data_IF_620082708737
#
_entry.id   IF_620082708737
#
_cell.length_a   1.000
_cell.length_b   1.000
_cell.length_c   1.000
_cell.angle_alpha   90.00
_cell.angle_beta   90.00
_cell.angle_gamma   90.00
#
_symmetry.space_group_name_H-M   'P 1'
#
loop_
_entity.id
_entity.type
_entity.pdbx_description
1 polymer ?
#
# COMPACT_ATOMS: atom_id res chain seq x y z
N UNK A 1 -26.63 -65.93 8.57
CA UNK A 1 -25.84 -64.76 9.11
C UNK A 1 -26.45 -65.04 10.28
N UNK A 2 -25.83 -65.19 11.40
CA UNK A 2 -26.03 -64.96 12.78
C UNK A 2 -26.67 -63.45 13.10
N UNK A 3 -27.10 -62.87 14.09
CA UNK A 3 -27.50 -61.32 14.51
C UNK A 3 -26.49 -60.42 14.68
N UNK A 4 -25.20 -61.36 15.21
CA UNK A 4 -24.21 -60.88 15.76
C UNK A 4 -23.48 -60.44 14.40
N UNK A 5 -23.18 -61.25 13.46
CA UNK A 5 -22.57 -61.42 12.45
C UNK A 5 -23.39 -59.81 11.35
N UNK A 6 -24.49 -59.83 11.82
CA UNK A 6 -25.23 -58.55 10.81
C UNK A 6 -24.81 -57.15 11.60
N UNK A 7 -24.67 -57.23 13.05
CA UNK A 7 -24.26 -56.13 13.51
C UNK A 7 -22.72 -55.55 13.45
N UNK A 8 -21.76 -56.89 13.49
CA UNK A 8 -20.48 -56.40 12.84
C UNK A 8 -20.34 -55.78 11.42
N UNK A 9 -21.00 -56.31 10.56
CA UNK A 9 -20.81 -55.86 8.90
C UNK A 9 -21.26 -54.44 9.18
N UNK A 10 -22.36 -54.28 9.92
CA UNK A 10 -22.96 -53.13 9.74
C UNK A 10 -22.25 -52.12 10.52
N UNK A 11 -21.32 -52.36 11.53
CA UNK A 11 -20.46 -51.52 12.41
C UNK A 11 -19.21 -50.90 11.50
N UNK A 12 -18.48 -52.29 10.77
CA UNK A 12 -17.81 -52.11 9.92
C UNK A 12 -18.20 -51.47 8.51
N UNK A 13 -19.24 -50.83 8.12
CA UNK A 13 -19.57 -50.49 6.85
C UNK A 13 -19.88 -48.81 7.81
N UNK A 14 -19.89 -48.28 8.92
CA UNK A 14 -20.39 -47.17 9.39
C UNK A 14 -19.06 -46.30 9.85
N UNK A 15 -17.93 -47.74 10.39
CA UNK A 15 -16.67 -46.92 10.55
C UNK A 15 -16.26 -46.66 9.10
N UNK A 16 -15.81 -47.65 8.13
CA UNK A 16 -15.57 -47.11 6.66
C UNK A 16 -15.82 -46.14 6.39
N UNK A 17 -17.76 -45.84 6.02
CA UNK A 17 -18.07 -44.86 5.88
C UNK A 17 -17.50 -43.13 6.87
N UNK A 18 -17.08 -42.90 7.92
CA UNK A 18 -17.09 -42.19 8.93
C UNK A 18 -15.44 -42.19 8.30
N UNK A 19 -14.79 -43.08 8.16
CA UNK A 19 -13.14 -42.73 7.54
C UNK A 19 -13.70 -41.94 6.00
N UNK A 20 -14.12 -42.40 5.07
CA UNK A 20 -14.35 -41.56 4.08
C UNK A 20 -15.36 -40.60 4.27
N UNK A 21 -15.73 -40.21 5.01
CA UNK A 21 -16.23 -39.06 5.36
C UNK A 21 -15.23 -37.96 5.82
N UNK A 22 -14.45 -38.47 6.38
CA UNK A 22 -13.40 -37.53 7.42
C UNK A 22 -12.29 -37.09 5.75
N UNK A 23 -12.20 -37.97 4.81
CA UNK A 23 -10.95 -38.31 3.64
C UNK A 23 -11.63 -37.05 2.75
N UNK A 24 -13.37 -37.10 2.51
CA UNK A 24 -14.01 -36.31 1.63
C UNK A 24 -13.98 -34.58 2.91
N UNK A 25 -13.05 -34.23 3.25
CA UNK A 25 -12.68 -33.29 3.18
C UNK A 25 -13.64 -32.23 2.26
N UNK A 26 -14.55 -31.16 2.91
CA UNK A 26 -15.69 -30.31 2.07
C UNK A 26 -15.06 -30.21 1.09
N UNK A 27 -15.30 -29.97 -0.35
CA UNK A 27 -14.30 -29.37 -1.74
C UNK A 27 -13.82 -27.90 -1.11
N UNK A 28 -12.93 -27.93 -1.37
CA UNK A 28 -11.91 -26.99 -0.64
C UNK A 28 -12.74 -25.41 -0.43
N UNK A 29 -13.40 -25.50 0.77
CA UNK A 29 -14.17 -24.09 1.15
C UNK A 29 -13.05 -23.05 0.69
N UNK A 30 -13.58 -22.38 -0.32
CA UNK A 30 -13.02 -21.00 -0.48
C UNK A 30 -12.56 -20.68 0.85
N UNK A 31 -11.18 -20.37 0.86
CA UNK A 31 -10.51 -19.31 1.87
C UNK A 31 -11.08 -17.90 2.36
N UNK A 32 -12.10 -17.72 2.53
CA UNK A 32 -12.37 -16.38 2.66
C UNK A 32 -12.10 -15.54 3.50
N UNK A 33 -10.78 -14.47 3.57
CA UNK A 33 -10.34 -13.74 4.36
C UNK A 33 -11.15 -13.52 5.02
N UNK A 34 -10.68 -13.48 6.63
CA UNK A 34 -11.56 -12.50 8.15
C UNK A 34 -11.74 -11.13 7.68
N UNK A 35 -12.84 -10.28 7.87
CA UNK A 35 -12.96 -8.90 7.81
C UNK A 35 -12.13 -8.19 8.40
N UNK A 36 -11.66 -8.58 9.82
CA UNK A 36 -10.51 -8.06 10.22
C UNK A 36 -8.85 -7.78 9.64
N UNK A 37 -8.82 -9.06 8.92
CA UNK A 37 -7.37 -8.74 8.18
C UNK A 37 -7.58 -8.15 7.11
N UNK A 38 -8.63 -7.93 6.27
CA UNK A 38 -9.49 -7.36 5.06
C UNK A 38 -9.22 -5.51 5.63
N UNK A 39 -9.85 -5.55 6.76
CA UNK A 39 -9.67 -3.67 7.19
C UNK A 39 -7.69 -3.35 7.56
N UNK A 40 -7.49 -4.33 8.34
CA UNK A 40 -5.81 -4.16 8.87
C UNK A 40 -5.00 -4.27 7.23
N UNK A 41 -5.11 -5.46 6.14
CA UNK A 41 -4.69 -5.23 5.27
C UNK A 41 -4.71 -3.94 4.35
N UNK A 42 -6.31 -3.14 4.34
CA UNK A 42 -6.32 -1.95 3.48
C UNK A 42 -5.47 -0.66 4.49
N UNK A 43 -5.17 -0.76 5.87
CA UNK A 43 -4.30 0.16 6.58
C UNK A 43 -2.82 0.04 6.11
N UNK A 44 -2.55 -1.26 5.94
CA UNK A 44 -0.77 -1.55 5.82
C UNK A 44 -0.47 -1.49 4.41
N UNK A 45 -1.19 -1.72 3.35
CA UNK A 45 -1.39 -0.75 2.16
C UNK A 45 -0.83 0.39 1.64
N UNK A 46 -1.97 1.29 2.64
CA UNK A 46 -2.00 2.50 2.63
C UNK A 46 -0.54 3.37 2.76
N UNK A 47 -0.31 2.40 4.02
CA UNK A 47 0.57 2.96 4.81
C UNK A 47 2.04 2.84 4.52
N UNK A 48 2.20 1.36 3.39
CA UNK A 48 3.45 0.92 2.87
C UNK A 48 3.34 2.03 1.44
N UNK A 49 2.20 2.47 0.82
CA UNK A 49 2.33 3.15 -0.03
C UNK A 49 2.72 4.77 -0.11
N UNK A 50 2.36 5.24 0.96
CA UNK A 50 2.75 6.69 1.79
C UNK A 50 3.86 6.88 2.35
N UNK A 51 4.36 5.81 2.59
CA UNK A 51 5.94 5.68 3.06
C UNK A 51 6.80 6.49 2.31
N UNK A 52 7.52 7.53 2.67
CA UNK A 52 8.86 8.29 1.96
C UNK A 52 9.95 6.76 1.70
N UNK A 53 10.22 5.97 2.25
CA UNK A 53 11.08 5.06 2.71
C UNK A 53 10.97 3.87 1.76
N UNK A 54 9.89 3.61 0.55
CA UNK A 54 9.49 2.70 -0.04
C UNK A 54 10.76 2.82 -1.59
N UNK A 55 11.13 1.14 -1.58
CA UNK A 55 12.11 1.21 -2.78
C UNK A 55 11.70 1.24 -3.94
N UNK A 56 10.93 0.53 -4.38
CA UNK A 56 10.12 0.32 -5.72
C UNK A 56 8.26 0.49 -5.27
N UNK A 57 7.43 0.44 -6.04
CA UNK A 57 6.00 0.27 -6.22
C UNK A 57 5.50 -1.09 -6.74
N UNK A 58 6.18 -1.21 -7.70
CA UNK A 58 5.52 -2.23 -8.77
C UNK A 58 6.87 -3.27 -8.65
N UNK A 59 8.32 -3.13 -9.01
CA UNK A 59 9.20 -3.91 -9.14
C UNK A 59 9.46 -4.55 -8.23
N UNK A 60 10.11 -5.77 -8.46
CA UNK A 60 10.25 -6.55 -7.56
C UNK A 60 9.30 -7.32 -6.35
N UNK A 61 7.89 -6.91 -6.81
CA UNK A 61 7.05 -7.36 -5.69
C UNK A 61 7.39 -6.51 -4.12
N UNK A 62 8.34 -5.64 -4.04
CA UNK A 62 8.91 -5.16 -2.82
C UNK A 62 7.86 -4.26 -1.91
N UNK A 63 6.62 -4.01 -2.40
CA UNK A 63 5.72 -3.49 -1.77
C UNK A 63 4.75 -4.46 -1.12
N UNK A 64 4.53 -5.50 -2.12
CA UNK A 64 3.80 -6.77 -1.57
C UNK A 64 4.64 -7.69 -0.25
N UNK A 65 5.86 -8.31 -0.52
CA UNK A 65 6.66 -8.52 0.46
C UNK A 65 6.83 -7.79 1.79
N UNK A 66 6.64 -6.46 1.66
CA UNK A 66 6.97 -5.16 2.66
C UNK A 66 5.52 -5.13 3.34
N UNK A 67 4.29 -5.04 2.73
CA UNK A 67 2.82 -5.57 3.64
C UNK A 67 2.62 -7.43 4.16
N UNK A 68 3.25 -8.08 3.45
CA UNK A 68 2.97 -9.75 4.09
C UNK A 68 4.26 -9.40 5.23
N UNK A 69 4.81 -9.02 5.14
CA UNK A 69 6.02 -8.93 6.21
C UNK A 69 5.47 -8.35 7.75
N UNK A 70 4.48 -7.22 7.20
CA UNK A 70 4.00 -6.37 8.33
C UNK A 70 2.42 -6.86 8.45
N UNK A 71 2.36 -8.20 7.97
CA UNK A 71 0.75 -8.89 8.39
C UNK A 71 1.82 -10.53 9.29
N UNK A 72 2.71 -10.87 8.86
CA UNK A 72 3.31 -12.14 9.77
C UNK A 72 3.75 -11.13 10.94
N UNK A 73 4.33 -10.12 11.56
CA UNK A 73 4.68 -9.51 12.69
C UNK A 73 2.92 -9.30 13.31
N UNK A 74 1.74 -9.57 12.93
CA UNK A 74 0.65 -9.02 13.63
C UNK A 74 0.04 -10.72 13.65
N UNK A 75 -0.03 -11.56 14.17
CA UNK A 75 -0.70 -12.45 14.33
C UNK A 75 -2.42 -12.55 14.26
N UNK A 76 -2.51 -11.51 15.19
CA UNK A 76 -3.55 -10.92 15.60
C UNK A 76 -5.01 -10.21 14.86
N UNK A 77 -4.12 -10.29 13.95
CA UNK A 77 -4.79 -9.45 12.45
C UNK A 77 -5.54 -11.15 11.79
N UNK A 78 -5.40 -12.04 11.95
CA UNK A 78 -5.60 -12.74 11.42
C UNK A 78 -5.40 -13.68 10.35
N UNK A 79 -3.43 -13.19 10.54
CA UNK A 79 -2.33 -14.10 9.49
C UNK A 79 -2.11 -14.56 10.36
N UNK A 80 -2.31 -16.00 10.97
CA UNK A 80 -1.51 -16.92 11.86
C UNK A 80 -0.49 -17.51 10.70
N UNK A 81 0.08 -18.54 11.52
CA UNK A 81 1.44 -19.26 11.37
C UNK A 81 0.66 -20.76 10.35
N UNK A 82 -0.78 -20.92 10.36
CA UNK A 82 -1.79 -21.69 9.67
C UNK A 82 -1.79 -21.27 8.34
N UNK A 83 -1.82 -20.08 8.50
CA UNK A 83 -2.68 -19.51 7.10
C UNK A 83 -0.99 -19.36 6.59
N UNK A 84 -0.13 -18.81 7.09
CA UNK A 84 1.13 -18.31 6.29
C UNK A 84 1.57 -20.13 5.92
N UNK A 85 1.61 -20.79 6.19
CA UNK A 85 2.11 -22.17 5.94
C UNK A 85 1.37 -23.30 4.81
N UNK A 86 -0.03 -22.79 4.70
CA UNK A 86 -0.93 -23.10 3.90
C UNK A 86 -0.94 -22.22 2.36
N UNK A 87 -0.17 -23.18 1.58
CA UNK A 87 0.12 -22.06 0.25
C UNK A 87 -1.17 -21.71 -0.38
N UNK A 88 -2.26 -22.51 -0.32
CA UNK A 88 -3.55 -21.89 -0.72
C UNK A 88 -4.41 -20.49 -0.31
N UNK A 89 -3.99 -20.93 0.91
CA UNK A 89 -4.19 -19.49 1.76
C UNK A 89 -4.00 -17.87 1.98
N UNK A 90 -1.97 -18.31 1.77
CA UNK A 90 -1.13 -17.48 1.86
C UNK A 90 -1.04 -16.75 0.65
N UNK A 91 -1.08 -17.52 -0.50
CA UNK A 91 -2.21 -17.03 -1.75
C UNK A 91 -2.67 -16.32 -2.18
N UNK A 92 -4.01 -17.05 -1.36
CA UNK A 92 -5.20 -16.24 -1.29
C UNK A 92 -4.99 -14.33 -0.98
N UNK A 93 -4.45 -14.29 0.05
CA UNK A 93 -4.45 -13.36 1.10
C UNK A 93 -3.14 -12.60 0.50
N UNK A 94 -2.11 -12.97 -0.43
CA UNK A 94 -1.02 -12.03 -1.58
C UNK A 94 -1.57 -11.56 -2.29
N UNK A 95 -2.27 -12.20 -3.11
CA UNK A 95 -3.45 -11.71 -4.05
C UNK A 95 -4.50 -10.52 -3.23
N UNK A 96 -4.73 -10.91 -2.61
CA UNK A 96 -5.43 -9.57 -1.94
C UNK A 96 -4.68 -8.26 -2.08
N UNK A 97 -3.84 -8.65 -1.35
CA UNK A 97 -2.30 -7.50 -1.32
C UNK A 97 -2.20 -6.85 -2.54
N UNK A 98 -1.93 -7.38 -3.44
CA UNK A 98 -1.61 -6.61 -4.90
C UNK A 98 -2.65 -6.37 -5.91
N UNK A 99 -3.84 -6.91 -5.51
CA UNK A 99 -5.22 -6.24 -5.99
C UNK A 99 -5.15 -5.05 -5.42
N UNK A 100 -5.09 -4.75 -3.92
CA UNK A 100 -5.63 -3.81 -3.21
C UNK A 100 -4.37 -2.21 -3.11
N UNK A 101 -3.01 -3.15 -3.62
CA UNK A 101 -1.87 -2.16 -4.25
C UNK A 101 -1.75 -1.58 -5.44
N UNK A 102 -2.74 -2.46 -6.22
CA UNK A 102 -3.25 -1.59 -7.75
C UNK A 102 -4.20 -0.79 -7.57
N UNK A 103 -5.34 -1.20 -7.32
CA UNK A 103 -6.70 -0.28 -6.68
C UNK A 103 -6.19 1.15 -6.37
N UNK A 104 -5.44 1.20 -5.14
CA UNK A 104 -4.56 2.10 -4.41
C UNK A 104 -3.86 3.19 -5.67
N UNK A 105 -2.82 2.62 -5.95
CA UNK A 105 -1.90 3.40 -6.74
C UNK A 105 -2.80 4.54 -7.94
N UNK A 106 -3.93 3.10 -8.53
CA UNK A 106 -4.81 3.93 -9.75
C UNK A 106 -5.53 4.89 -8.93
N UNK A 107 -5.86 4.88 -7.97
CA UNK A 107 -6.53 6.32 -6.93
C UNK A 107 -6.00 7.18 -6.80
N UNK A 108 -4.56 6.91 -6.02
CA UNK A 108 -3.53 7.89 -6.08
C UNK A 108 -3.16 8.57 -7.40
N UNK A 109 -2.48 8.33 -8.70
CA UNK A 109 -3.04 8.58 -9.28
C UNK A 109 -3.57 9.61 -10.40
N UNK A 110 -4.99 8.79 -9.75
CA UNK A 110 -5.87 9.99 -10.32
C UNK A 110 -5.99 11.40 -9.12
N UNK A 111 -5.67 11.06 -8.16
CA UNK A 111 -5.68 12.49 -7.24
C UNK A 111 -4.59 12.93 -7.88
N UNK A 112 -3.73 12.67 -8.37
CA UNK A 112 -2.40 13.32 -8.34
C UNK A 112 -2.77 14.47 -10.17
N UNK A 113 -3.68 13.62 -10.88
CA UNK A 113 -3.69 13.95 -12.37
C UNK A 113 -5.12 15.24 -12.25
N UNK A 114 -5.91 14.68 -11.05
CA UNK A 114 -6.34 16.30 -10.38
C UNK A 114 -5.86 16.92 -10.00
N UNK A 115 -5.00 16.73 -9.31
CA UNK A 115 -4.52 17.99 -8.59
C UNK A 115 -3.32 18.49 -9.93
N UNK A 116 -2.95 18.20 -10.77
CA UNK A 116 -2.34 18.76 -11.89
C UNK A 116 -3.07 19.67 -12.60
N UNK A 117 -4.29 19.73 -12.47
CA UNK A 117 -5.29 20.17 -13.56
C UNK A 117 -5.36 19.46 -15.21
N UNK A 118 -4.93 18.32 -14.79
CA UNK A 118 -4.71 16.85 -15.78
C UNK A 118 -6.24 16.60 -16.43
N UNK A 119 -6.68 16.38 -15.38
CA UNK A 119 -8.25 15.59 -15.09
C UNK A 119 -9.35 16.72 -15.52
N UNK A 120 -9.99 16.62 -16.64
CA UNK A 120 -11.28 17.31 -16.83
C UNK A 120 -12.16 17.16 -15.82
N UNK A 121 -12.59 17.71 -15.35
CA UNK A 121 -14.00 17.68 -13.95
C UNK A 121 -14.99 17.49 -15.13
N UNK A 122 -15.78 16.52 -14.59
CA UNK A 122 -16.88 16.00 -15.95
C UNK A 122 -18.13 17.38 -15.20
N UNK A 123 -18.03 17.81 -14.61
CA UNK A 123 -18.86 18.52 -14.13
C UNK A 123 -18.60 20.39 -14.31
N UNK A 124 -17.26 20.48 -14.19
CA UNK A 124 -17.35 22.11 -14.67
C UNK A 124 -16.33 22.24 -16.44
N UNK A 125 -16.01 20.80 -16.91
CA UNK A 125 -15.06 21.12 -17.90
C UNK A 125 -13.72 21.27 -17.82
N UNK A 126 -13.93 22.33 -16.70
CA UNK A 126 -12.15 22.78 -17.09
C UNK A 126 -11.25 22.16 -15.95
N UNK A 127 -10.62 21.51 -16.47
CA UNK A 127 -8.68 21.46 -15.85
C UNK A 127 -8.64 22.50 -14.65
N UNK A 128 -8.63 22.89 -13.91
CA UNK A 128 -7.94 23.99 -12.85
C UNK A 128 -7.41 23.41 -11.71
N UNK A 129 -5.66 23.57 -12.24
CA UNK A 129 -4.83 22.97 -10.94
C UNK A 129 -5.45 23.39 -9.54
N UNK A 130 -6.43 22.17 -8.85
CA UNK A 130 -6.80 22.92 -7.89
C UNK A 130 -6.02 22.56 -6.39
N UNK A 131 -5.44 22.18 -6.20
CA UNK A 131 -5.02 21.83 -4.81
C UNK A 131 -3.14 21.83 -4.64
N UNK A 132 -2.89 23.04 -3.75
CA UNK A 132 -1.82 22.90 -3.22
C UNK A 132 -1.22 20.82 -2.87
N UNK A 133 0.14 20.96 -2.04
CA UNK A 133 0.85 19.49 -1.76
C UNK A 133 0.02 19.26 -0.82
N UNK A 134 -0.21 20.33 0.20
CA UNK A 134 -0.74 19.32 1.42
C UNK A 134 -2.26 19.04 1.23
N UNK A 135 -2.76 20.28 0.18
CA UNK A 135 -4.32 19.42 0.34
C UNK A 135 -4.32 18.64 -0.27
N UNK A 136 -3.42 18.19 -1.39
CA UNK A 136 -3.01 16.51 -1.83
C UNK A 136 -2.70 15.69 -1.14
N UNK A 137 -1.63 15.97 -0.12
CA UNK A 137 -1.25 14.67 1.02
C UNK A 137 -2.68 14.81 1.73
N UNK A 138 -3.38 15.91 2.06
CA UNK A 138 -4.13 15.24 3.28
C UNK A 138 -5.87 14.45 2.05
N UNK A 139 -5.66 14.67 0.70
CA UNK A 139 -6.95 14.08 0.57
C UNK A 139 -6.13 12.30 0.21
N UNK A 140 -4.73 12.46 0.22
CA UNK A 140 -4.39 10.93 -0.36
C UNK A 140 -4.55 10.27 1.53
N UNK A 141 -4.21 11.13 2.61
CA UNK A 141 -4.47 10.32 3.78
C UNK A 141 -5.65 10.24 4.29
N UNK A 142 -6.50 10.77 3.83
CA UNK A 142 -8.08 10.44 3.60
C UNK A 142 -8.55 9.38 3.13
N UNK A 143 -7.78 8.59 2.35
CA UNK A 143 -7.89 7.24 2.36
C UNK A 143 -7.99 6.03 3.01
N UNK A 144 -7.03 6.28 3.76
CA UNK A 144 -7.52 5.77 4.91
C UNK A 144 -7.93 5.84 6.59
N UNK A 145 -9.07 4.79 6.27
CA UNK A 145 -10.54 5.17 7.00
C UNK A 145 -9.51 4.88 8.24
N UNK A 146 -9.84 6.09 9.68
CA UNK A 146 -10.15 5.98 10.94
C UNK A 146 -8.16 5.84 11.40
N UNK A 147 -7.43 6.28 10.42
CA UNK A 147 -6.29 6.53 10.90
C UNK A 147 -6.04 7.99 10.41
N UNK A 148 -5.94 8.84 11.08
CA UNK A 148 -5.16 10.31 11.28
C UNK A 148 -3.93 10.59 10.46
N UNK A 149 -2.77 10.26 9.95
CA UNK A 149 -1.64 10.00 9.67
C UNK A 149 -1.16 11.37 9.95
N UNK A 150 -0.23 11.93 10.86
CA UNK A 150 0.35 13.10 10.32
C UNK A 150 0.98 13.65 9.54
N UNK A 151 0.88 14.53 8.35
CA UNK A 151 1.23 14.75 7.09
C UNK A 151 3.04 15.67 7.62
N UNK A 152 3.96 14.37 7.39
CA UNK A 152 5.08 15.05 7.36
C UNK A 152 5.86 15.71 5.84
N UNK A 153 7.29 16.27 6.34
CA UNK A 153 7.89 17.28 5.33
C UNK A 153 8.05 15.82 4.18
N UNK A 154 8.73 14.51 5.03
CA UNK A 154 9.09 13.54 3.46
C UNK A 154 8.00 13.29 2.89
N UNK A 155 6.76 12.84 3.52
CA UNK A 155 5.49 12.78 2.84
C UNK A 155 5.45 13.81 1.93
N UNK A 156 4.83 14.86 1.44
CA UNK A 156 5.04 16.25 1.12
C UNK A 156 5.76 15.71 -0.35
N UNK A 157 7.40 15.87 0.19
CA UNK A 157 8.48 15.82 -0.77
C UNK A 157 8.52 14.34 -2.31
N UNK A 158 7.26 13.21 -1.33
CA UNK A 158 7.77 12.10 -2.00
C UNK A 158 6.39 12.11 -2.91
N UNK A 159 5.38 12.71 -2.63
CA UNK A 159 4.24 13.47 -3.55
C UNK A 159 4.42 14.23 -4.93
N UNK A 160 5.40 15.35 -4.49
CA UNK A 160 5.58 16.37 -5.11
C UNK A 160 6.31 15.83 -6.06
N UNK A 161 7.10 14.68 -5.94
CA UNK A 161 8.01 14.34 -6.77
C UNK A 161 7.02 13.02 -8.03
N UNK A 162 6.48 12.45 -7.18
CA UNK A 162 5.08 11.80 -8.02
C UNK A 162 4.33 12.63 -8.88
N UNK A 163 4.29 13.80 -8.33
CA UNK A 163 3.28 14.47 -9.29
C UNK A 163 4.18 15.19 -10.77
N UNK A 164 5.63 15.72 -9.84
CA UNK A 164 6.63 16.19 -11.01
C UNK A 164 6.59 15.01 -12.33
N UNK A 165 6.84 13.77 -12.10
CA UNK A 165 6.88 12.89 -12.58
C UNK A 165 5.81 12.47 -13.69
N UNK A 166 4.63 12.79 -12.99
CA UNK A 166 3.64 12.86 -13.83
C UNK A 166 3.09 13.67 -14.90
N UNK A 167 3.52 14.78 -14.33
CA UNK A 167 3.01 16.37 -14.92
C UNK A 167 4.27 15.89 -16.93
N UNK A 168 5.38 16.07 -15.70
CA UNK A 168 6.80 15.63 -17.22
C UNK A 168 6.35 14.71 -18.27
N UNK A 169 6.54 13.65 -17.56
CA UNK A 169 6.07 12.05 -18.49
C UNK A 169 4.70 12.04 -18.99
N UNK A 170 4.55 12.67 -19.92
CA UNK A 170 2.85 12.53 -20.72
C UNK A 170 2.81 11.65 -21.28
N UNK A 171 3.91 10.95 -22.08
CA UNK A 171 3.67 9.42 -22.34
C UNK A 171 3.80 8.19 -21.73
N UNK A 172 4.10 8.44 -20.65
CA UNK A 172 4.23 7.25 -19.04
C UNK A 172 2.93 7.74 -18.61
N UNK A 173 1.71 8.64 -18.71
CA UNK A 173 0.76 8.72 -17.63
C UNK A 173 -0.26 7.41 -17.86
N UNK A 174 -0.46 6.59 -18.71
CA UNK A 174 -1.04 5.77 -18.87
C UNK A 174 -0.62 4.03 -17.98
N UNK A 175 -0.71 2.96 -18.23
CA UNK A 175 -0.69 1.54 -17.13
C UNK A 175 1.13 1.66 -16.76
N UNK A 176 2.06 2.12 -17.81
CA UNK A 176 3.76 2.42 -17.29
C UNK A 176 4.04 3.09 -16.55
N UNK A 177 2.93 4.46 -15.73
CA UNK A 177 3.26 5.03 -15.05
C UNK A 177 4.07 4.82 -13.60
N UNK A 178 4.01 3.63 -12.79
CA UNK A 178 4.17 3.43 -12.17
C UNK A 178 5.86 2.65 -11.73
N UNK A 179 6.11 2.21 -13.02
CA UNK A 179 7.06 1.45 -13.81
C UNK A 179 8.35 2.54 -14.08
N UNK A 180 8.04 3.41 -14.57
CA UNK A 180 8.44 5.08 -14.38
C UNK A 180 8.70 5.71 -13.20
N UNK A 181 8.12 5.60 -12.53
CA UNK A 181 8.27 5.96 -11.04
C UNK A 181 9.29 5.03 -10.46
N UNK A 182 9.48 3.58 -10.80
CA UNK A 182 9.99 2.88 -9.63
C UNK A 182 11.67 2.96 -10.35
N UNK A 183 11.58 3.21 -12.18
CA UNK A 183 12.68 3.42 -12.83
C UNK A 183 13.46 4.83 -12.48
N UNK A 184 12.55 5.73 -12.28
CA UNK A 184 13.34 6.97 -11.75
C UNK A 184 13.95 7.14 -10.49
N UNK A 185 13.28 6.45 -9.14
CA UNK A 185 13.87 6.34 -7.96
C UNK A 185 14.71 5.27 -8.22
N UNK A 186 15.09 4.17 -8.93
CA UNK A 186 16.32 3.87 -8.90
C UNK A 186 17.16 4.47 -9.81
N UNK A 187 17.09 5.28 -10.63
CA UNK A 187 18.26 6.23 -10.79
C UNK A 187 18.38 6.97 -10.11
N UNK A 188 17.94 7.49 -9.35
CA UNK A 188 18.28 8.69 -8.34
C UNK A 188 19.47 7.99 -7.19
N UNK A 189 18.83 6.53 -6.87
CA UNK A 189 19.96 5.48 -6.66
C UNK A 189 20.76 4.82 -6.83
N UNK A 190 21.30 5.20 -7.81
CA UNK A 190 22.42 4.19 -8.75
C UNK A 190 23.43 5.76 -8.82
N UNK A 191 22.44 6.91 -9.12
CA UNK A 191 23.61 8.04 -9.22
C UNK A 191 24.08 8.74 -7.64
N UNK A 192 23.48 8.25 -6.45
CA UNK A 192 23.47 8.76 -5.28
C UNK A 192 24.21 8.23 -4.25
N UNK A 193 23.54 6.53 -4.56
CA UNK A 193 23.71 5.62 -3.36
C UNK A 193 24.74 5.33 -2.94
N UNK A 194 25.58 4.98 -3.99
CA UNK A 194 27.24 4.76 -3.51
C UNK A 194 27.80 5.65 -3.33
N UNK A 195 27.30 6.96 -3.43
CA UNK A 195 28.54 8.08 -2.80
C UNK A 195 28.41 8.16 -1.04
N UNK A 196 29.47 8.33 -0.13
CA UNK A 196 29.81 8.99 1.01
C UNK A 196 28.05 9.87 1.89
N UNK A 197 27.72 10.62 1.06
CA UNK A 197 26.90 11.50 1.32
C UNK A 197 25.85 11.30 0.08
N UNK A 198 25.69 10.40 -0.50
CA UNK A 198 24.11 9.69 -0.79
C UNK A 198 22.65 10.26 -0.51
N UNK A 199 22.58 9.93 0.83
CA UNK A 199 21.35 9.72 1.34
C UNK A 199 20.83 11.65 1.36
N UNK A 200 21.80 12.35 1.86
CA UNK A 200 21.38 13.54 1.58
C UNK A 200 21.57 14.17 0.89
N UNK A 201 21.81 13.83 -0.58
CA UNK A 201 21.93 14.32 -2.08
C UNK A 201 20.61 13.84 -2.44
N UNK A 202 19.86 12.58 -1.90
CA UNK A 202 18.80 12.07 -2.53
C UNK A 202 17.93 12.90 -1.66
N UNK A 203 17.77 13.48 -0.33
CA UNK A 203 17.11 14.29 0.40
C UNK A 203 16.90 15.71 -0.55
N UNK A 204 17.79 16.40 -0.49
CA UNK A 204 17.94 17.52 -1.27
C UNK A 204 17.72 17.51 -2.72
N UNK A 205 18.07 16.30 -3.52
CA UNK A 205 16.72 16.36 -4.97
C UNK A 205 15.33 16.47 -4.76
N UNK A 206 14.87 15.66 -3.42
CA UNK A 206 13.34 15.72 -3.14
C UNK A 206 12.98 17.30 -2.69
N UNK A 207 13.67 17.57 -1.75
CA UNK A 207 13.90 18.91 -0.97
C UNK A 207 13.51 19.82 -2.63
N UNK A 208 14.12 20.25 -3.33
CA UNK A 208 14.08 21.17 -4.26
C UNK A 208 12.88 20.58 -5.54
N UNK A 209 12.74 19.64 -5.85
CA UNK A 209 11.43 19.08 -6.59
C UNK A 209 9.99 19.45 -5.97
N UNK A 210 9.96 19.68 -4.17
CA UNK A 210 8.94 20.09 -3.65
C UNK A 210 8.99 21.33 -3.58
N UNK A 211 10.55 22.14 -3.56
CA UNK A 211 10.22 23.88 -3.64
C UNK A 211 9.57 24.75 -5.27
N UNK A 212 9.72 23.45 -6.14
CA UNK A 212 9.57 24.02 -7.61
C UNK A 212 8.12 23.69 -7.75
N UNK A 213 7.55 22.76 -6.88
CA UNK A 213 6.41 22.27 -6.51
C UNK A 213 5.12 22.96 -6.24
N UNK A 214 5.66 23.69 -4.83
CA UNK A 214 5.30 24.89 -3.96
C UNK A 214 5.28 26.02 -4.78
N UNK A 215 6.31 26.26 -5.86
CA UNK A 215 6.27 27.54 -6.59
C UNK A 215 5.30 27.50 -8.08
N UNK A 216 4.93 26.48 -8.31
CA UNK A 216 3.84 26.52 -9.45
C UNK A 216 2.35 26.19 -8.94
N UNK A 217 2.35 25.57 -7.92
CA UNK A 217 0.82 25.13 -7.18
C UNK A 217 1.03 25.79 -5.98
N UNK A 218 1.73 26.64 -5.25
CA UNK A 218 1.39 26.77 -3.90
C UNK A 218 0.97 28.07 -3.36
N UNK A 219 1.06 28.25 -4.11
CA UNK A 219 0.92 30.38 -4.24
C UNK A 219 -0.56 31.06 -4.43
N UNK A 220 -1.14 30.11 -3.54
CA UNK A 220 -2.89 30.27 -2.96
C UNK A 220 -2.78 30.09 -1.61
N UNK A 221 -2.64 30.99 -0.68
CA UNK A 221 -2.51 31.15 0.93
C UNK A 221 -2.20 29.42 1.47
N UNK A 222 -1.02 29.32 1.90
CA UNK A 222 -0.42 28.55 3.24
C UNK A 222 -0.75 29.20 4.48
N UNK A 223 -2.28 29.33 4.47
CA UNK A 223 -2.74 29.63 5.85
C UNK A 223 -2.41 28.70 6.68
N UNK A 224 -1.56 29.35 7.70
CA UNK A 224 -1.35 30.09 9.01
C UNK A 224 -1.20 28.57 10.33
N UNK A 225 -1.45 27.31 9.93
CA UNK A 225 -0.70 26.20 10.31
C UNK A 225 0.37 25.46 10.57
N UNK A 226 0.90 25.75 8.83
CA UNK A 226 2.01 24.86 8.56
C UNK A 226 3.15 24.88 9.03
N UNK A 227 3.70 26.09 9.35
CA UNK A 227 5.03 27.01 9.90
C UNK A 227 5.30 26.35 11.55
N UNK A 228 4.15 25.98 12.16
CA UNK A 228 4.68 25.51 13.72
C UNK A 228 4.41 23.90 13.59
N UNK A 229 4.00 22.96 12.84
CA UNK A 229 3.86 21.66 13.36
C UNK A 229 5.22 21.08 12.62
N UNK A 230 5.62 22.02 11.38
CA UNK A 230 7.02 21.30 10.80
C UNK A 230 8.12 21.35 11.15
N UNK A 231 8.15 22.21 11.99
CA UNK A 231 9.35 22.52 13.07
C UNK A 231 9.80 21.57 14.51
N UNK A 232 8.58 21.19 15.01
CA UNK A 232 8.58 20.29 16.55
C UNK A 232 7.48 18.92 16.57
N UNK A 233 7.64 18.08 15.48
CA UNK A 233 7.05 17.00 15.53
C UNK A 233 7.71 15.82 16.57
N UNK A 234 7.67 16.34 17.95
CA UNK A 234 8.22 14.47 18.50
C UNK A 234 7.59 13.00 18.28
N UNK A 235 8.59 12.27 18.07
CA UNK A 235 8.19 10.95 17.74
C UNK A 235 6.29 10.21 18.35
N UNK A 236 5.82 9.25 17.47
CA UNK A 236 4.98 8.52 18.06
C UNK A 236 5.33 7.39 16.91
N UNK A 237 6.49 6.45 17.12
CA UNK A 237 6.59 5.17 17.88
C UNK A 237 5.21 3.89 18.06
N UNK A 238 4.76 4.18 16.96
CA UNK A 238 3.01 2.96 16.85
C UNK A 238 3.41 2.24 15.63
N UNK A 239 3.55 3.17 14.49
CA UNK A 239 3.35 2.11 13.24
C UNK A 239 4.59 3.13 12.54
N UNK A 240 4.95 3.88 12.97
CA UNK A 240 6.07 4.32 12.55
C UNK A 240 7.51 4.05 12.55
N UNK A 241 7.11 2.34 13.73
CA UNK A 241 8.40 2.00 14.40
C UNK A 241 8.29 0.88 13.38
N UNK A 242 6.81 0.23 12.68
CA UNK A 242 6.57 -0.67 12.11
C UNK A 242 7.12 -0.73 10.33
N UNK A 243 7.29 0.68 9.84
CA UNK A 243 8.12 1.40 8.76
C UNK A 243 9.59 1.47 9.22
N UNK A 244 9.75 2.28 10.12
CA UNK A 244 11.34 1.97 10.67
C UNK A 244 12.30 0.77 10.72
N UNK A 245 11.54 -0.18 11.54
CA UNK A 245 12.57 -1.09 11.90
C UNK A 245 11.95 -2.32 10.29
N UNK A 246 12.18 -2.14 9.77
CA UNK A 246 12.39 -2.76 8.23
C UNK A 246 12.87 -1.92 7.08
#
# INVERSE_FOLDING_TARGET
MSSNERSIFVAGMVLRLSDDIKKLSPPDSQFMIPRNLKDKLEQSVMAVITSPNIDAYVTAQLATQRVMRMLAQHPEWGFTADVANDRHKSDTVKRAVDNRLTDRRSVIKGLIAKSAGLAVDKKTGLGVADRDIISLCRAINGLMKGYNATITLPMCARVAFLRNLYVTSVDNRGDGYWSFVDESLLSLRNMFGQKVDGAKQITATFMNILEEDLKTYGGRDLVDGVSATLANAPEIQQLGDLAAMC
#
